data_IF_735854024982
#
_entry.id   IF_735854024982
#
_cell.length_a   1.000
_cell.length_b   1.000
_cell.length_c   1.000
_cell.angle_alpha   90.00
_cell.angle_beta   90.00
_cell.angle_gamma   90.00
#
_symmetry.space_group_name_H-M   'P 1'
#
loop_
_entity.id
_entity.type
_entity.pdbx_description
1 polymer ?
#
# COMPACT_ATOMS: atom_id res chain seq x y z
N UNK A 1 32.35 -28.12 91.34
CA UNK A 1 32.82 -27.92 90.16
C UNK A 1 32.54 -28.86 88.82
N UNK A 2 31.47 -29.92 88.50
CA UNK A 2 31.91 -30.89 87.35
C UNK A 2 30.39 -30.01 86.49
N UNK A 3 29.54 -29.45 87.49
CA UNK A 3 27.88 -29.00 86.89
C UNK A 3 27.94 -27.37 86.08
N UNK A 4 28.97 -26.57 86.54
CA UNK A 4 29.22 -25.28 86.24
C UNK A 4 30.09 -25.56 84.54
N UNK A 5 30.90 -26.38 84.56
CA UNK A 5 31.45 -26.44 82.68
C UNK A 5 30.40 -27.08 81.84
N UNK A 6 29.61 -27.41 82.42
CA UNK A 6 28.33 -28.32 81.22
C UNK A 6 27.30 -26.80 80.93
N UNK A 7 27.21 -25.64 82.15
CA UNK A 7 26.49 -24.71 81.72
C UNK A 7 27.11 -24.16 80.43
N UNK A 8 28.79 -24.13 80.79
CA UNK A 8 29.35 -23.04 79.65
C UNK A 8 29.24 -23.59 78.36
N UNK A 9 29.73 -24.96 78.44
CA UNK A 9 29.68 -25.43 77.42
C UNK A 9 28.06 -25.33 75.92
N UNK A 10 27.11 -25.38 76.98
CA UNK A 10 25.68 -25.27 76.45
C UNK A 10 25.72 -23.88 75.71
N UNK A 11 25.98 -22.86 76.38
CA UNK A 11 26.09 -21.61 76.18
C UNK A 11 26.78 -21.04 75.13
N UNK A 12 28.18 -21.89 74.63
CA UNK A 12 29.03 -21.65 73.31
C UNK A 12 28.81 -22.19 72.23
N UNK A 13 27.23 -22.91 71.84
CA UNK A 13 26.78 -23.67 71.67
C UNK A 13 25.42 -23.03 70.32
N UNK A 14 25.18 -22.28 71.48
CA UNK A 14 24.03 -20.94 70.99
C UNK A 14 24.25 -20.04 69.95
N UNK A 15 25.97 -20.08 70.08
CA UNK A 15 25.87 -18.52 68.81
C UNK A 15 26.33 -18.41 67.10
N UNK A 16 25.91 -19.85 67.20
CA UNK A 16 26.04 -20.08 65.76
C UNK A 16 24.97 -19.69 64.87
N UNK A 17 25.08 -18.22 64.52
CA UNK A 17 24.16 -17.13 64.00
C UNK A 17 24.20 -17.63 62.62
N UNK A 18 23.22 -18.17 62.60
CA UNK A 18 23.16 -18.24 60.69
C UNK A 18 23.11 -17.50 59.96
N UNK A 19 24.38 -17.16 59.18
CA UNK A 19 24.38 -15.89 58.41
C UNK A 19 23.69 -15.73 57.45
N UNK A 20 22.08 -16.39 57.22
CA UNK A 20 21.45 -15.76 56.06
C UNK A 20 22.26 -14.69 55.12
N UNK A 21 22.64 -15.92 53.70
CA UNK A 21 22.80 -14.88 52.73
C UNK A 21 21.57 -13.76 52.15
N UNK A 22 20.96 -12.30 52.97
CA UNK A 22 20.64 -11.53 52.04
C UNK A 22 20.93 -11.83 50.30
N UNK A 23 20.26 -12.19 49.78
CA UNK A 23 20.09 -12.08 48.75
C UNK A 23 19.39 -10.44 48.22
N UNK A 24 20.08 -9.59 47.82
CA UNK A 24 19.83 -7.94 47.39
C UNK A 24 19.92 -8.29 46.01
N UNK A 25 18.22 -7.81 45.77
CA UNK A 25 17.57 -7.90 44.43
C UNK A 25 17.10 -6.05 43.96
N UNK A 26 17.95 -5.83 43.01
CA UNK A 26 17.61 -4.62 42.67
C UNK A 26 16.65 -5.07 41.39
N UNK A 27 15.00 -4.68 41.51
CA UNK A 27 14.25 -4.40 40.15
C UNK A 27 14.28 -3.39 39.74
N UNK A 28 14.96 -3.45 38.69
CA UNK A 28 14.85 -2.82 37.11
C UNK A 28 14.05 -2.74 36.12
N UNK A 29 12.40 -2.13 36.34
CA UNK A 29 11.31 -1.48 35.61
C UNK A 29 11.62 -1.71 34.38
N UNK A 30 11.62 -2.28 32.99
CA UNK A 30 11.68 -2.06 31.58
C UNK A 30 10.66 -2.16 31.33
N UNK A 31 9.98 -0.89 30.38
CA UNK A 31 8.51 -1.17 29.60
C UNK A 31 9.37 -0.37 27.82
N UNK A 32 8.29 -1.00 26.96
CA UNK A 32 8.66 -1.11 25.87
C UNK A 32 7.15 -0.21 25.31
N UNK A 33 7.06 0.48 24.29
CA UNK A 33 5.95 1.03 23.61
C UNK A 33 5.99 0.47 22.22
N UNK A 34 5.42 0.03 21.61
CA UNK A 34 5.20 0.06 19.99
C UNK A 34 4.13 0.89 19.56
N UNK A 35 4.44 1.70 18.71
CA UNK A 35 3.23 2.51 17.54
C UNK A 35 3.04 1.95 16.75
N UNK A 36 2.38 1.56 16.03
CA UNK A 36 1.74 1.52 14.21
C UNK A 36 2.64 2.99 13.72
N UNK A 37 3.03 1.93 12.82
CA UNK A 37 3.80 2.80 11.61
C UNK A 37 3.30 2.81 9.95
N UNK A 38 2.54 3.90 9.78
CA UNK A 38 1.82 3.57 8.21
C UNK A 38 2.14 4.96 7.23
N UNK A 39 2.95 4.69 6.41
CA UNK A 39 3.75 5.91 5.50
C UNK A 39 3.29 5.50 4.32
N UNK A 40 2.47 6.52 3.63
CA UNK A 40 2.87 6.41 1.82
C UNK A 40 3.71 7.50 1.46
N UNK A 41 4.71 7.60 0.12
CA UNK A 41 5.15 8.23 -0.34
C UNK A 41 5.35 8.29 -1.64
N UNK A 42 4.95 8.98 -2.53
CA UNK A 42 4.88 9.13 -3.98
C UNK A 42 6.15 9.53 -4.52
N UNK A 43 7.59 8.86 -5.03
CA UNK A 43 8.40 8.90 -5.47
C UNK A 43 8.95 9.30 -6.65
N UNK A 44 8.13 9.52 -7.71
CA UNK A 44 7.64 9.74 -9.40
C UNK A 44 6.64 9.86 -10.02
N UNK A 45 6.17 10.71 -11.39
CA UNK A 45 5.28 10.52 -11.67
C UNK A 45 3.68 11.13 -11.08
N UNK A 46 3.98 12.36 -10.60
CA UNK A 46 2.53 12.62 -9.34
C UNK A 46 2.06 13.50 -10.07
N UNK A 47 2.25 13.82 -11.52
CA UNK A 47 1.08 14.73 -12.41
C UNK A 47 1.34 13.63 -13.58
N UNK A 48 0.22 13.53 -14.30
CA UNK A 48 0.34 12.16 -15.59
C UNK A 48 -0.71 13.04 -16.45
N UNK A 49 0.43 13.73 -17.87
CA UNK A 49 -0.63 13.86 -18.76
C UNK A 49 -0.70 13.64 -19.95
N UNK A 50 -1.88 12.73 -20.18
CA UNK A 50 -1.92 12.02 -21.77
C UNK A 50 -1.76 13.16 -22.92
N UNK A 51 -1.25 13.27 -23.81
CA UNK A 51 -1.76 14.11 -24.96
C UNK A 51 -2.35 12.88 -25.99
N UNK A 52 -3.44 13.59 -26.67
CA UNK A 52 -3.74 12.91 -27.75
C UNK A 52 -3.86 13.73 -29.00
N UNK A 53 -3.04 13.66 -30.18
CA UNK A 53 -2.51 14.30 -30.97
C UNK A 53 -2.27 13.89 -32.36
N UNK A 54 -2.82 12.34 -32.69
CA UNK A 54 -3.05 11.90 -33.91
C UNK A 54 -4.36 10.78 -33.89
N UNK A 55 -4.46 10.39 -34.95
CA UNK A 55 -5.82 9.41 -35.61
C UNK A 55 -5.67 8.27 -34.92
N UNK A 56 -4.09 7.47 -34.78
CA UNK A 56 -3.96 6.81 -34.30
C UNK A 56 -4.08 6.81 -32.93
N UNK A 57 -3.69 7.85 -32.09
CA UNK A 57 -4.10 8.02 -30.66
C UNK A 57 -5.49 7.60 -29.88
N UNK A 58 -6.68 7.83 -31.59
CA UNK A 58 -7.85 8.22 -31.04
C UNK A 58 -8.44 6.84 -31.11
N UNK A 59 -7.78 6.26 -32.00
CA UNK A 59 -8.58 4.78 -32.34
C UNK A 59 -7.41 3.42 -31.72
N UNK A 60 -6.18 3.80 -31.06
CA UNK A 60 -6.02 2.86 -30.52
C UNK A 60 -5.40 3.09 -28.98
N UNK A 61 -5.75 4.46 -28.78
CA UNK A 61 -5.19 4.42 -27.19
C UNK A 61 -3.70 5.21 -27.25
N UNK A 62 -3.54 5.50 -26.26
CA UNK A 62 -2.07 5.65 -25.78
C UNK A 62 -1.28 4.68 -24.51
N UNK A 63 -0.77 3.87 -24.95
CA UNK A 63 0.09 3.09 -23.94
C UNK A 63 1.19 3.35 -22.91
N UNK A 64 1.52 2.93 -21.64
CA UNK A 64 1.86 3.21 -21.03
C UNK A 64 3.52 2.96 -21.72
N UNK A 65 4.12 4.19 -20.76
CA UNK A 65 5.43 4.37 -20.99
C UNK A 65 6.13 4.99 -19.62
N UNK A 66 7.01 5.39 -19.73
CA UNK A 66 7.99 5.67 -18.33
C UNK A 66 7.54 7.15 -18.11
N UNK A 67 6.71 8.06 -19.05
CA UNK A 67 6.11 9.48 -19.29
C UNK A 67 4.50 8.87 -17.98
N UNK A 68 4.00 8.01 -18.19
CA UNK A 68 2.98 7.78 -17.82
C UNK A 68 2.98 6.43 -16.65
N UNK A 69 3.90 6.49 -16.16
CA UNK A 69 4.20 5.61 -14.81
C UNK A 69 4.66 6.54 -13.37
N UNK A 70 3.69 6.27 -12.26
CA UNK A 70 3.94 6.75 -10.93
C UNK A 70 4.25 5.99 -9.87
N UNK A 71 5.97 6.23 -9.44
CA UNK A 71 6.04 5.10 -8.82
C UNK A 71 5.80 5.84 -7.01
N UNK A 72 5.79 4.81 -6.26
CA UNK A 72 5.48 5.41 -4.91
C UNK A 72 6.10 3.85 -3.95
N UNK A 73 5.74 4.25 -2.71
CA UNK A 73 6.64 3.12 -1.40
C UNK A 73 5.81 3.43 -0.50
N UNK A 74 5.37 2.42 0.19
CA UNK A 74 5.24 2.07 1.73
C UNK A 74 6.21 1.93 2.67
N UNK A 75 6.03 2.88 4.04
CA UNK A 75 6.50 2.08 5.09
C UNK A 75 5.57 1.77 5.89
N UNK A 76 5.80 0.56 6.25
CA UNK A 76 4.76 0.15 7.45
C UNK A 76 5.02 -1.09 8.56
N UNK A 77 4.98 -0.92 9.48
CA UNK A 77 5.14 -1.71 10.73
C UNK A 77 4.05 -2.92 11.48
N UNK A 78 2.47 -2.58 10.51
CA UNK A 78 1.38 -3.30 10.30
C UNK A 78 1.16 -3.78 8.81
N UNK A 79 0.26 -4.67 8.68
CA UNK A 79 -0.09 -5.08 7.10
C UNK A 79 -1.13 -3.80 6.85
N UNK A 80 -1.05 -3.44 5.85
CA UNK A 80 -1.66 -2.57 5.14
C UNK A 80 -2.45 -3.32 3.54
N UNK A 81 -3.41 -1.94 3.04
CA UNK A 81 -3.84 -2.16 2.31
C UNK A 81 -3.77 -0.51 1.31
N UNK A 82 -3.34 -0.60 0.06
CA UNK A 82 -3.66 0.92 -0.70
C UNK A 82 -4.69 0.55 -1.70
N UNK A 83 -5.67 1.72 -1.60
CA UNK A 83 -6.64 1.88 -1.96
C UNK A 83 -6.58 3.04 -3.63
N UNK A 84 -6.72 2.89 -4.62
CA UNK A 84 -7.07 3.82 -5.85
C UNK A 84 -8.26 4.32 -6.13
N UNK A 85 -8.53 5.79 -6.06
CA UNK A 85 -10.06 6.37 -6.69
C UNK A 85 -9.60 7.28 -7.05
N UNK A 86 -10.83 7.51 -7.84
CA UNK A 86 -10.95 9.15 -8.28
C UNK A 86 -11.58 10.33 -7.86
N UNK A 87 -11.29 11.24 -7.54
CA UNK A 87 -12.00 12.81 -6.81
C UNK A 87 -13.55 12.42 -7.21
N UNK A 88 -13.55 12.97 -8.87
CA UNK A 88 -15.09 12.86 -9.22
C UNK A 88 -15.43 11.56 -10.02
N UNK A 89 -16.44 11.20 -10.66
CA UNK A 89 -16.98 10.10 -11.52
C UNK A 89 -16.63 10.02 -12.57
N UNK A 90 -16.07 11.50 -12.96
CA UNK A 90 -15.45 11.54 -14.77
C UNK A 90 -14.41 12.43 -14.25
N UNK A 91 -13.61 12.15 -15.31
CA UNK A 91 -12.86 13.35 -15.38
C UNK A 91 -13.60 14.93 -16.05
N UNK A 92 -13.26 15.98 -15.68
CA UNK A 92 -14.04 17.23 -15.55
C UNK A 92 -13.48 17.85 -16.68
N UNK A 93 -14.32 18.60 -18.12
CA UNK A 93 -13.67 19.59 -19.18
C UNK A 93 -13.58 20.71 -18.36
N UNK A 94 -12.24 21.33 -18.61
CA UNK A 94 -11.55 22.57 -17.92
C UNK A 94 -11.84 23.65 -19.23
N UNK A 95 -11.77 23.45 -20.39
CA UNK A 95 -11.98 24.89 -21.10
C UNK A 95 -13.07 24.28 -22.09
N UNK A 96 -13.99 22.78 -22.20
CA UNK A 96 -14.72 22.46 -22.72
C UNK A 96 -16.25 22.01 -21.59
N UNK A 97 -17.20 22.02 -22.28
CA UNK A 97 -18.12 21.82 -21.26
C UNK A 97 -18.38 19.75 -21.58
N UNK A 98 -18.44 19.06 -20.65
CA UNK A 98 -18.76 18.03 -20.71
C UNK A 98 -17.70 17.32 -19.86
N UNK A 99 -18.27 16.12 -19.77
CA UNK A 99 -17.12 14.59 -18.92
C UNK A 99 -16.36 14.01 -19.47
N UNK A 100 -15.43 13.22 -19.38
CA UNK A 100 -15.11 12.26 -20.06
C UNK A 100 -14.45 11.17 -19.33
N UNK A 101 -15.07 9.99 -19.68
CA UNK A 101 -15.19 8.82 -19.09
C UNK A 101 -14.25 8.05 -18.39
N UNK A 102 -14.27 7.98 -17.26
CA UNK A 102 -13.14 7.48 -16.06
C UNK A 102 -12.50 6.01 -16.50
N UNK A 103 -13.49 5.33 -17.35
CA UNK A 103 -13.02 4.29 -17.73
C UNK A 103 -12.18 3.64 -19.03
N UNK A 104 -12.06 5.09 -19.73
CA UNK A 104 -11.02 5.06 -20.62
C UNK A 104 -9.45 5.28 -19.62
N UNK A 105 -9.29 5.46 -18.75
CA UNK A 105 -8.26 5.54 -18.34
C UNK A 105 -7.95 4.19 -17.55
N UNK A 106 -6.94 3.50 -17.97
CA UNK A 106 -6.53 2.34 -17.48
C UNK A 106 -4.89 2.58 -16.29
N UNK A 107 -4.96 1.14 -15.86
CA UNK A 107 -3.81 1.19 -14.61
C UNK A 107 -3.60 -0.37 -14.33
N UNK A 108 -2.13 -0.39 -13.95
CA UNK A 108 -1.87 -1.43 -13.72
C UNK A 108 -0.68 -1.66 -13.04
N UNK A 109 -0.69 -2.54 -11.82
CA UNK A 109 0.14 -1.96 -10.56
C UNK A 109 1.15 -2.94 -10.72
N UNK A 110 2.51 -2.66 -10.98
CA UNK A 110 3.54 -3.67 -10.81
C UNK A 110 4.73 -3.33 -9.39
N UNK A 111 5.10 -4.32 -8.81
CA UNK A 111 6.14 -4.24 -7.76
C UNK A 111 7.78 -3.83 -8.09
N UNK A 112 8.53 -3.19 -7.25
CA UNK A 112 9.98 -2.67 -7.81
C UNK A 112 10.31 -2.87 -6.77
N UNK A 113 10.10 -2.93 -5.47
CA UNK A 113 10.68 -3.74 -4.48
C UNK A 113 11.04 -5.30 -4.08
N UNK A 114 11.52 -5.39 -3.18
CA UNK A 114 11.84 -7.39 -2.70
C UNK A 114 11.42 -7.86 -2.60
N UNK A 115 9.67 -7.17 -2.00
CA UNK A 115 8.45 -8.21 -1.38
C UNK A 115 8.14 -9.03 -2.82
N UNK A 116 7.04 -10.18 -2.75
CA UNK A 116 6.95 -10.87 -3.27
C UNK A 116 5.19 -10.81 -3.47
N UNK A 117 4.92 -10.82 -4.90
CA UNK A 117 3.11 -10.95 -5.02
C UNK A 117 2.54 -12.76 -4.73
N UNK A 118 1.73 -12.27 -4.32
CA UNK A 118 1.24 -13.88 -3.74
C UNK A 118 1.94 -14.29 -2.44
N UNK A 119 2.46 -13.71 -1.98
CA UNK A 119 3.68 -13.76 -0.57
C UNK A 119 3.03 -12.50 0.17
N UNK A 120 4.00 -11.43 -0.04
CA UNK A 120 3.39 -10.74 0.97
C UNK A 120 2.28 -9.42 0.53
N UNK A 121 1.69 -9.52 -0.53
CA UNK A 121 0.57 -8.90 -1.20
C UNK A 121 -0.35 -9.50 -2.40
N UNK A 122 -1.48 -9.48 -2.60
CA UNK A 122 -2.46 -9.58 -3.67
C UNK A 122 -2.60 -8.44 -4.47
N UNK A 123 -2.00 -8.16 -5.83
CA UNK A 123 -2.54 -6.85 -6.46
C UNK A 123 -3.03 -7.21 -7.24
N UNK A 124 -4.20 -6.80 -7.60
CA UNK A 124 -5.64 -6.92 -8.98
C UNK A 124 -4.98 -7.05 -10.16
N UNK A 125 -4.55 -6.40 -10.87
CA UNK A 125 -4.08 -5.85 -11.65
C UNK A 125 -2.44 -6.01 -11.75
N UNK A 126 -1.81 -7.36 -11.50
CA UNK A 126 -0.35 -7.89 -11.70
C UNK A 126 -0.38 -8.18 -12.95
N UNK A 127 -1.62 -9.16 -13.40
CA UNK A 127 -1.94 -9.62 -14.80
C UNK A 127 -1.13 -8.84 -16.09
N UNK A 128 -1.75 -9.43 -17.20
CA UNK A 128 -1.37 -8.52 -18.19
C UNK A 128 -2.72 -7.51 -18.76
N UNK A 129 -3.58 -7.87 -18.47
CA UNK A 129 -5.07 -6.71 -18.54
C UNK A 129 -4.60 -5.34 -17.67
N UNK A 130 -4.47 -4.29 -17.90
CA UNK A 130 -4.80 -3.16 -17.06
C UNK A 130 -6.65 -3.08 -17.00
N UNK A 131 -6.41 -2.79 -15.78
CA UNK A 131 -7.79 -2.38 -14.82
C UNK A 131 -8.02 -0.55 -15.16
N UNK A 132 -9.54 -0.76 -15.63
CA UNK A 132 -10.11 1.06 -15.79
C UNK A 132 -10.07 1.35 -14.20
N UNK A 133 -9.84 2.81 -13.83
CA UNK A 133 -9.57 3.42 -12.79
C UNK A 133 -11.16 3.46 -12.09
N UNK A 134 -11.77 2.61 -11.18
CA UNK A 134 -13.03 3.06 -10.87
C UNK A 134 -13.03 4.27 -9.56
N UNK A 135 -14.27 5.13 -10.15
CA UNK A 135 -14.83 6.19 -9.32
C UNK A 135 -15.24 6.21 -8.25
N UNK A 136 -15.47 4.88 -7.65
CA UNK A 136 -15.91 4.62 -6.24
C UNK A 136 -14.43 4.49 -5.65
N UNK A 137 -13.28 4.00 -6.38
CA UNK A 137 -12.37 2.98 -5.64
C UNK A 137 -11.93 1.57 -5.13
N UNK A 138 -11.05 1.33 -5.70
CA UNK A 138 -10.44 0.07 -5.78
C UNK A 138 -8.75 -0.17 -5.18
N UNK A 139 -9.21 -1.22 -4.42
CA UNK A 139 -7.81 -1.84 -3.52
C UNK A 139 -7.20 -2.27 -4.86
N UNK A 140 -5.94 -1.85 -4.45
CA UNK A 140 -4.93 -1.85 -5.92
C UNK A 140 -3.82 -2.55 -5.48
N UNK A 141 -3.12 -3.06 -3.85
CA UNK A 141 -2.71 -3.77 -2.94
C UNK A 141 -3.39 -3.96 -1.58
N UNK A 142 -3.71 -5.15 -1.34
CA UNK A 142 -3.62 -5.73 -0.23
C UNK A 142 -2.58 -6.39 0.46
N UNK A 143 -2.35 -6.15 1.65
CA UNK A 143 -1.58 -7.50 2.47
C UNK A 143 -1.95 -8.59 2.80
N UNK A 144 -1.31 -9.40 2.85
CA UNK A 144 -1.30 -10.94 3.15
C UNK A 144 -1.03 -11.05 4.87
N UNK A 145 -2.13 -11.23 5.66
CA UNK A 145 -2.00 -11.78 6.45
C UNK A 145 -0.71 -11.73 7.18
N UNK A 146 -0.63 -10.99 8.31
CA UNK A 146 1.76 -11.09 9.03
C UNK A 146 2.38 -10.50 8.00
N UNK A 147 2.23 -10.79 6.47
CA UNK A 147 3.38 -10.63 5.92
C UNK A 147 3.28 -8.90 4.93
N UNK A 148 2.33 -7.85 4.75
CA UNK A 148 2.60 -6.67 4.32
C UNK A 148 3.98 -5.79 5.04
N UNK A 149 3.62 -5.93 6.58
CA UNK A 149 4.85 -5.45 7.01
C UNK A 149 6.12 -5.18 6.59
N UNK A 150 6.65 -3.98 6.79
CA UNK A 150 7.74 -4.06 5.86
C UNK A 150 8.76 -2.58 5.61
N UNK A 151 9.80 -1.96 4.95
CA UNK A 151 10.51 -1.01 4.61
C UNK A 151 10.27 -0.38 3.40
N UNK A 152 10.50 0.61 2.85
CA UNK A 152 10.40 1.35 1.90
C UNK A 152 11.05 0.43 0.37
N UNK A 153 12.34 -0.69 0.83
CA UNK A 153 12.83 -1.50 -0.40
C UNK A 153 11.92 -3.06 -0.33
N UNK A 154 11.51 -3.53 0.67
CA UNK A 154 10.42 -4.32 0.46
C UNK A 154 9.33 -3.47 -0.26
N UNK A 155 8.51 -2.51 0.38
CA UNK A 155 7.11 -2.19 -0.46
C UNK A 155 7.65 -0.90 -1.04
N UNK A 156 7.95 -1.32 -2.36
CA UNK A 156 8.28 -0.24 -3.77
C UNK A 156 6.88 -0.79 -4.78
N UNK A 157 6.37 0.04 -5.05
CA UNK A 157 5.66 -0.35 -6.35
C UNK A 157 5.91 1.44 -7.51
N UNK A 158 5.13 0.39 -8.64
CA UNK A 158 4.47 1.55 -9.39
C UNK A 158 3.30 1.49 -10.53
N UNK A 159 2.51 2.49 -10.75
CA UNK A 159 1.19 2.17 -11.42
C UNK A 159 1.80 2.66 -13.00
N UNK A 160 1.22 1.66 -13.62
CA UNK A 160 1.48 1.82 -15.16
C UNK A 160 0.55 2.79 -15.93
N UNK A 161 0.40 3.79 -16.21
CA UNK A 161 -0.96 4.47 -16.83
C UNK A 161 -1.23 3.86 -18.31
N UNK A 162 -2.21 3.57 -18.78
CA UNK A 162 -2.54 3.99 -20.14
C UNK A 162 -4.27 4.62 -20.42
N UNK A 163 -4.39 5.13 -21.86
CA UNK A 163 -4.96 5.71 -22.22
C UNK A 163 -6.04 4.52 -22.92
N UNK A 164 -7.15 4.56 -23.11
CA UNK A 164 -8.04 3.89 -24.40
C UNK A 164 -7.30 3.37 -25.04
N UNK A 165 -6.62 2.34 -24.20
CA UNK A 165 -5.75 0.74 -24.86
C UNK A 165 -6.80 -0.51 -24.70
N UNK A 166 -6.39 -1.17 -26.13
CA UNK A 166 -7.57 -2.47 -25.85
C UNK A 166 -7.86 -3.07 -24.69
N UNK A 167 -6.77 -3.38 -23.99
CA UNK A 167 -6.65 -4.00 -22.86
C UNK A 167 -7.30 -3.41 -22.02
N UNK A 168 -7.54 -2.24 -21.55
CA UNK A 168 -8.88 -1.05 -20.63
C UNK A 168 -9.76 -1.33 -21.28
N UNK A 169 -9.70 -1.41 -22.39
CA UNK A 169 -11.56 -0.91 -23.47
C UNK A 169 -11.96 -2.79 -23.57
N UNK A 170 -11.53 -3.56 -22.80
CA UNK A 170 -12.01 -5.07 -23.11
C UNK A 170 -12.20 -5.56 -21.57
N UNK A 171 -12.16 -5.08 -20.92
CA UNK A 171 -12.70 -5.32 -19.28
C UNK A 171 -13.95 -5.14 -19.17
N UNK A 172 -14.20 -6.40 -18.65
CA UNK A 172 -15.65 -6.68 -18.60
C UNK A 172 -16.37 -5.75 -17.03
N UNK A 173 -17.61 -5.20 -17.38
CA UNK A 173 -18.16 -4.79 -16.58
C UNK A 173 -17.98 -4.86 -14.93
N UNK A 174 -18.02 -6.10 -15.19
CA UNK A 174 -17.51 -7.20 -13.74
C UNK A 174 -16.40 -5.54 -13.28
N UNK A 175 -15.37 -5.43 -13.32
CA UNK A 175 -14.52 -5.04 -13.67
C UNK A 175 -14.44 -3.19 -13.56
N UNK A 176 -15.56 -2.80 -14.24
CA UNK A 176 -15.81 -1.68 -14.22
C UNK A 176 -15.42 -0.93 -15.94
N UNK A 177 -15.25 -1.55 -16.79
CA UNK A 177 -14.79 -1.69 -17.99
C UNK A 177 -15.87 -1.38 -18.83
N UNK A 178 -15.57 -1.56 -20.36
CA UNK A 178 -16.33 -1.44 -21.44
C UNK A 178 -16.43 -3.12 -21.70
N UNK A 179 -17.82 -3.46 -22.37
CA UNK A 179 -18.26 -5.11 -22.46
C UNK A 179 -17.60 -4.97 -23.71
N UNK A 180 -17.54 -3.56 -24.93
CA UNK A 180 -17.47 -3.76 -26.07
C UNK A 180 -15.90 -2.92 -26.01
N UNK A 181 -15.18 -3.95 -26.77
CA UNK A 181 -14.15 -3.27 -27.08
C UNK A 181 -13.68 -1.98 -28.36
N UNK A 182 -15.14 -2.18 -28.68
CA UNK A 182 -14.86 -0.99 -30.00
C UNK A 182 -15.14 0.45 -29.66
N UNK A 183 -15.24 0.69 -28.50
CA UNK A 183 -15.49 1.87 -27.19
C UNK A 183 -14.43 2.65 -27.49
N UNK A 184 -13.55 3.08 -28.80
CA UNK A 184 -11.93 3.66 -28.89
C UNK A 184 -13.17 5.18 -28.59
N UNK A 185 -11.74 6.19 -28.48
CA UNK A 185 -11.77 7.75 -28.23
C UNK A 185 -12.99 8.31 -29.47
N UNK A 186 -12.42 7.58 -30.90
CA UNK A 186 -12.69 8.29 -31.71
C UNK A 186 -14.50 7.80 -31.42
N UNK A 187 -15.00 6.36 -31.24
CA UNK A 187 -16.13 5.99 -31.19
C UNK A 187 -17.43 6.93 -30.29
N UNK A 188 -16.34 7.13 -29.58
CA UNK A 188 -17.44 7.98 -28.19
C UNK A 188 -17.64 9.62 -28.33
N UNK A 189 -16.84 10.14 -29.83
CA UNK A 189 -17.39 11.57 -30.26
C UNK A 189 -16.98 12.52 -29.09
N UNK A 190 -16.00 12.36 -28.30
CA UNK A 190 -15.69 13.34 -27.21
C UNK A 190 -15.17 14.94 -27.50
N UNK A 191 -15.73 15.51 -27.30
CA UNK A 191 -15.07 17.27 -27.53
C UNK A 191 -13.58 17.76 -27.15
N UNK A 192 -13.08 17.94 -28.54
CA UNK A 192 -11.78 17.63 -28.35
C UNK A 192 -11.56 19.37 -27.06
N UNK A 193 -10.66 19.14 -26.04
CA UNK A 193 -10.29 20.12 -25.16
C UNK A 193 -9.58 19.09 -23.87
N UNK A 194 -9.48 20.27 -22.73
CA UNK A 194 -8.34 19.45 -21.66
C UNK A 194 -9.63 18.92 -20.69
N UNK A 195 -9.14 17.12 -20.35
CA UNK A 195 -10.29 17.05 -18.98
C UNK A 195 -9.18 16.63 -17.96
N UNK A 196 -9.63 17.15 -16.87
CA UNK A 196 -9.18 16.81 -16.03
C UNK A 196 -9.63 16.11 -14.49
N UNK A 197 -9.18 15.17 -13.47
CA UNK A 197 -9.41 14.69 -12.44
C UNK A 197 -8.20 14.73 -11.15
N UNK A 198 -8.45 14.32 -10.43
CA UNK A 198 -7.12 14.01 -9.19
C UNK A 198 -7.80 12.71 -9.04
N UNK A 199 -6.48 11.84 -8.93
CA UNK A 199 -6.15 10.21 -8.21
C UNK A 199 -5.75 10.28 -6.75
N UNK A 200 -6.57 9.74 -6.00
CA UNK A 200 -5.69 9.83 -4.30
C UNK A 200 -5.26 8.19 -4.51
N UNK A 201 -4.05 7.83 -3.86
CA UNK A 201 -3.62 7.00 -3.29
C UNK A 201 -4.28 6.75 -1.94
N UNK A 202 -5.04 5.96 -1.26
CA UNK A 202 -5.12 5.77 0.03
C UNK A 202 -4.72 4.74 0.64
N UNK A 203 -3.94 5.08 1.88
CA UNK A 203 -3.17 4.02 2.57
C UNK A 203 -3.71 3.93 4.03
N UNK A 204 -4.21 2.49 4.20
CA UNK A 204 -5.00 2.42 4.91
C UNK A 204 -4.52 0.57 6.28
N UNK A 205 -4.50 0.10 6.89
CA UNK A 205 -4.78 -0.47 8.14
C UNK A 205 -5.00 -2.15 6.97
N UNK A 206 -4.75 -3.08 6.99
CA UNK A 206 -5.59 -4.10 6.44
C UNK A 206 -6.17 -4.33 7.38
N UNK A 207 -7.65 -5.29 7.07
CA UNK A 207 -8.73 -5.65 8.39
C UNK A 207 -8.31 -6.89 8.43
#
# INVERSE_FOLDING_TARGET
>A
MRKLSLLFVSMLVGTIGFSQAVADQAIIPVSVGLNSILRLNVTSGGNIEFVVNTITDYTSGIANSPRYTTGFTVASSIDFDVTLALEDADLAGVDVAGTFDHRNLGYRVAKTGSGTIGTDWTIPSSGATAIPVSGTGTDIIESITNHGAGDVAKNAFTINWRLAQNDVLTVTAANGGWEDATKTLLSQSIPAGRYTTNVFLVLKAHD
#
